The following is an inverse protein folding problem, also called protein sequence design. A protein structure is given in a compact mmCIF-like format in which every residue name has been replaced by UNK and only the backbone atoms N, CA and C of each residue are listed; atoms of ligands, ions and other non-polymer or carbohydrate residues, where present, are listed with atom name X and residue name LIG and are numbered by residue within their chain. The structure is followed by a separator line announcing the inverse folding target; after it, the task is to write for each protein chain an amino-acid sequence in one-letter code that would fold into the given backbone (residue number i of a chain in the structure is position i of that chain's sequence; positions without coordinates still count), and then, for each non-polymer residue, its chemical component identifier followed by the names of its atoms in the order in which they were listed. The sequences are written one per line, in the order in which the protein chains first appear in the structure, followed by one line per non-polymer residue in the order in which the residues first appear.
data_IF_082476692555
#
_entry.id   IF_082476692555
#
_cell.length_a   1.000
_cell.length_b   1.000
_cell.length_c   1.000
_cell.angle_alpha   90.00
_cell.angle_beta   90.00
_cell.angle_gamma   90.00
#
_symmetry.space_group_name_H-M   'P 1'
#
loop_
_entity.id
_entity.type
_entity.pdbx_description
1 polymer ?
#
# COMPACT_ATOMS: atom_id res chain seq x y z
N UNK A 1 -27.26 -3.69 25.80
CA UNK A 1 -27.12 -4.47 24.35
C UNK A 1 -26.42 -4.08 23.44
N UNK A 2 -25.27 -4.79 23.61
CA UNK A 2 -24.17 -3.96 22.58
C UNK A 2 -24.51 -4.63 21.11
N UNK A 3 -25.00 -3.35 20.28
CA UNK A 3 -24.47 -3.81 18.98
C UNK A 3 -23.49 -4.68 18.55
N UNK A 4 -23.31 -6.31 18.57
CA UNK A 4 -22.36 -6.87 18.11
C UNK A 4 -22.17 -6.38 16.40
N UNK A 5 -20.89 -5.60 16.58
CA UNK A 5 -20.88 -5.08 15.49
C UNK A 5 -20.14 -6.31 14.23
N UNK A 6 -21.10 -6.48 13.10
CA UNK A 6 -20.58 -7.83 12.36
C UNK A 6 -19.11 -7.27 12.05
N UNK A 7 -18.45 -8.72 11.97
CA UNK A 7 -17.10 -8.97 11.84
C UNK A 7 -17.02 -8.01 10.55
N UNK A 8 -15.59 -7.36 10.29
CA UNK A 8 -15.79 -7.36 8.57
C UNK A 8 -14.33 -7.70 8.12
N UNK A 9 -14.62 -7.93 6.97
CA UNK A 9 -12.99 -8.35 6.35
C UNK A 9 -13.10 -7.03 5.36
N UNK A 10 -11.46 -7.16 5.23
CA UNK A 10 -10.34 -5.77 4.54
C UNK A 10 -9.63 -6.29 4.21
N UNK A 11 -9.49 -6.29 2.65
CA UNK A 11 -8.08 -6.27 2.04
C UNK A 11 -7.33 -5.04 1.94
N UNK A 12 -6.00 -5.27 1.95
CA UNK A 12 -5.00 -4.10 2.20
C UNK A 12 -3.41 -4.46 1.77
N UNK A 13 -2.65 -3.79 2.03
CA UNK A 13 -1.06 -3.81 1.96
C UNK A 13 -0.06 -3.61 3.38
N UNK A 14 0.43 -4.85 3.89
CA UNK A 14 1.42 -4.04 5.06
C UNK A 14 1.89 -3.47 4.92
N UNK A 15 2.06 -2.11 5.60
CA UNK A 15 2.63 -1.12 5.58
C UNK A 15 4.32 -1.06 5.91
N UNK A 16 4.19 -1.51 7.30
CA UNK A 16 5.71 -1.99 7.47
C UNK A 16 5.86 -3.24 8.92
N UNK A 17 7.16 -3.59 9.00
CA UNK A 17 7.71 -4.61 9.99
C UNK A 17 6.16 -4.40 11.44
N UNK A 18 5.54 -5.60 11.26
CA UNK A 18 4.27 -6.14 12.93
C UNK A 18 5.39 -5.48 13.67
N UNK A 19 4.85 -5.26 14.45
CA UNK A 19 5.48 -4.41 16.39
C UNK A 19 4.79 -5.86 17.26
N UNK A 20 5.68 -6.44 17.81
CA UNK A 20 4.56 -6.37 18.85
C UNK A 20 4.17 -5.85 19.93
N UNK A 21 3.21 -6.22 20.56
CA UNK A 21 2.45 -5.03 21.40
C UNK A 21 2.21 -5.36 23.07
N UNK A 22 3.15 -6.92 23.01
CA UNK A 22 3.68 -6.51 24.51
C UNK A 22 5.10 -6.94 24.72
N UNK A 23 5.77 -7.58 25.74
CA UNK A 23 7.03 -8.32 26.08
C UNK A 23 7.30 -9.35 25.45
N UNK A 24 5.85 -10.54 25.59
CA UNK A 24 6.08 -11.52 25.53
C UNK A 24 5.43 -11.67 24.04
N UNK A 25 5.33 -10.90 22.66
CA UNK A 25 4.30 -11.38 21.65
C UNK A 25 2.95 -11.78 21.64
N UNK A 26 2.59 -11.67 22.83
CA UNK A 26 1.52 -12.64 22.85
C UNK A 26 0.20 -11.65 21.62
N UNK A 27 0.54 -10.40 22.01
CA UNK A 27 -0.20 -9.61 20.85
C UNK A 27 0.54 -8.55 19.60
N UNK A 28 0.25 -8.53 18.43
CA UNK A 28 0.63 -7.96 17.56
C UNK A 28 0.04 -6.86 17.09
N UNK A 29 0.87 -5.75 16.51
CA UNK A 29 0.18 -4.60 16.04
C UNK A 29 1.00 -4.02 14.88
N UNK A 30 -0.18 -3.59 14.12
CA UNK A 30 0.97 -3.37 12.11
C UNK A 30 -0.39 -2.44 11.90
N UNK A 31 0.43 -1.65 10.42
CA UNK A 31 -0.70 -1.27 9.85
C UNK A 31 -1.29 -1.60 8.89
N UNK A 32 -2.02 -1.24 8.48
CA UNK A 32 -3.12 -1.77 7.02
C UNK A 32 -3.13 -0.71 5.88
N UNK A 33 -2.64 -0.55 4.63
CA UNK A 33 -3.14 0.25 3.57
C UNK A 33 -3.98 -0.34 2.72
N UNK A 34 -5.24 0.29 2.89
CA UNK A 34 -6.41 -0.10 1.79
C UNK A 34 -6.37 1.00 1.01
N UNK A 35 -6.78 0.27 -0.11
CA UNK A 35 -6.89 0.96 -1.53
C UNK A 35 -8.01 0.57 -2.17
N UNK A 36 -9.41 0.86 -1.41
CA UNK A 36 -10.21 0.11 -2.26
C UNK A 36 -11.10 0.66 -3.72
N UNK A 37 -10.18 1.48 -3.97
CA UNK A 37 -10.68 1.79 -5.68
C UNK A 37 -9.01 2.11 -6.50
N UNK A 38 -8.29 1.99 -5.91
CA UNK A 38 -6.61 1.91 -6.18
C UNK A 38 -6.54 3.71 -6.18
N UNK A 39 -7.53 4.34 -6.05
CA UNK A 39 -6.83 5.54 -6.32
C UNK A 39 -6.57 6.15 -4.98
N UNK A 40 -5.26 6.84 -4.63
CA UNK A 40 -4.65 7.35 -3.90
C UNK A 40 -5.69 8.05 -2.67
N UNK A 41 -6.31 9.37 -3.34
CA UNK A 41 -7.66 9.84 -2.47
C UNK A 41 -8.29 9.17 -2.03
N UNK A 42 -8.63 7.69 -1.75
CA UNK A 42 -9.47 7.14 -1.43
C UNK A 42 -8.56 5.86 -0.31
N UNK A 43 -7.26 5.94 -0.50
CA UNK A 43 -6.26 5.39 0.55
C UNK A 43 -6.46 5.31 1.87
N UNK A 44 -6.34 4.61 2.69
CA UNK A 44 -6.36 4.82 4.26
C UNK A 44 -5.67 4.05 5.14
N UNK A 45 -5.02 4.69 5.87
CA UNK A 45 -4.36 3.42 6.65
C UNK A 45 -5.01 3.38 8.12
N UNK A 46 -5.06 2.14 8.18
CA UNK A 46 -5.73 1.11 9.36
C UNK A 46 -4.74 0.45 10.50
N UNK A 47 -4.82 1.24 11.71
CA UNK A 47 -4.26 0.37 12.58
C UNK A 47 -4.90 -1.02 12.86
N UNK A 48 -4.42 -1.49 13.00
CA UNK A 48 -4.50 -3.31 13.25
C UNK A 48 -3.99 -3.58 14.54
N UNK A 49 -4.79 -4.58 15.34
CA UNK A 49 -4.40 -5.22 16.33
C UNK A 49 -4.74 -6.63 16.86
N UNK A 50 -3.88 -7.80 17.31
CA UNK A 50 -4.11 -9.16 17.17
C UNK A 50 -3.78 -9.58 18.96
N UNK A 51 -4.58 -9.95 19.10
CA UNK A 51 -4.76 -10.44 20.75
C UNK A 51 -5.22 -12.27 21.30
N UNK A 52 -4.75 -12.85 20.11
CA UNK A 52 -4.82 -13.90 19.62
C UNK A 52 -3.10 -14.76 19.76
N UNK A 53 -2.39 -15.31 20.64
CA UNK A 53 -0.96 -15.63 20.66
C UNK A 53 -0.34 -16.14 19.81
N UNK A 54 -1.12 -17.15 18.94
CA UNK A 54 -1.09 -17.68 17.93
C UNK A 54 -0.82 -17.16 16.46
N UNK A 55 -1.97 -16.39 16.29
CA UNK A 55 -2.09 -15.57 15.23
C UNK A 55 -1.33 -13.98 15.32
N UNK A 56 -0.62 -13.75 16.72
CA UNK A 56 0.39 -13.05 17.44
C UNK A 56 1.89 -13.13 16.51
N UNK A 57 1.72 -14.37 16.71
CA UNK A 57 3.32 -14.94 16.68
C UNK A 57 3.59 -15.21 14.64
N UNK A 58 2.67 -15.84 14.02
CA UNK A 58 2.35 -15.51 12.77
C UNK A 58 2.70 -14.43 12.10
N UNK A 59 1.90 -13.02 12.66
CA UNK A 59 1.82 -12.05 12.04
C UNK A 59 3.54 -11.13 12.52
N UNK A 60 4.38 -11.83 13.48
CA UNK A 60 5.29 -11.19 14.00
C UNK A 60 6.33 -11.80 13.22
N UNK A 61 6.32 -12.96 12.71
CA UNK A 61 7.36 -13.18 11.99
C UNK A 61 7.33 -13.57 10.84
N UNK A 62 5.86 -14.46 10.38
CA UNK A 62 5.68 -14.49 8.73
C UNK A 62 5.48 -13.67 8.03
N UNK A 63 5.01 -12.42 8.07
CA UNK A 63 4.35 -11.26 7.30
C UNK A 63 5.79 -10.55 7.23
N UNK A 64 5.67 -9.78 5.78
CA UNK A 64 6.64 -8.81 5.43
C UNK A 64 6.10 -7.65 4.94
N UNK A 65 6.49 -6.37 4.90
CA UNK A 65 6.26 -5.64 4.37
C UNK A 65 5.67 -5.40 2.36
N UNK A 66 4.48 -4.99 2.16
CA UNK A 66 4.21 -5.15 1.14
C UNK A 66 3.29 -6.17 0.92
N UNK A 67 3.32 -7.53 1.60
CA UNK A 67 2.11 -8.86 1.88
C UNK A 67 0.56 -8.32 1.29
N UNK A 68 0.01 -8.54 0.71
CA UNK A 68 -1.20 -8.63 0.18
C UNK A 68 -2.01 -8.86 1.35
N UNK A 69 -2.68 -8.12 2.30
CA UNK A 69 -3.74 -9.29 3.22
C UNK A 69 -5.19 -9.38 3.20
N UNK A 70 -5.59 -10.61 3.22
CA UNK A 70 -7.23 -10.39 4.17
C UNK A 70 -7.17 -10.41 5.13
N UNK A 71 -7.98 -9.21 6.21
CA UNK A 71 -8.04 -9.31 7.74
C UNK A 71 -9.40 -9.32 8.10
N UNK A 72 -10.14 -10.26 8.61
CA UNK A 72 -11.35 -10.12 9.28
C UNK A 72 -11.45 -9.94 10.77
N UNK A 73 -12.09 -9.35 11.65
CA UNK A 73 -12.21 -8.31 12.74
C UNK A 73 -13.53 -7.28 13.03
N UNK A 74 -13.26 -6.69 14.14
CA UNK A 74 -14.16 -5.84 14.56
C UNK A 74 -13.58 -4.30 14.69
N UNK A 75 -14.02 -3.51 13.75
CA UNK A 75 -13.59 -2.14 13.65
C UNK A 75 -14.25 -1.32 15.39
N UNK A 76 -13.09 -0.72 15.95
CA UNK A 76 -13.58 -0.02 16.68
C UNK A 76 -13.41 1.35 16.39
N UNK A 77 -15.15 2.21 16.16
CA UNK A 77 -15.12 3.70 15.90
C UNK A 77 -14.72 4.23 17.35
N UNK A 78 -13.72 5.39 16.92
CA UNK A 78 -14.18 6.70 17.68
C UNK A 78 -14.54 6.97 18.76
N UNK A 79 -14.88 7.01 19.90
CA UNK A 79 -16.06 7.30 20.69
C UNK A 79 -15.68 8.81 21.07
N UNK A 80 -14.34 9.62 21.71
CA UNK A 80 -13.84 10.90 21.89
C UNK A 80 -12.93 11.06 20.50
N UNK A 81 -13.00 12.34 20.31
CA UNK A 81 -12.17 13.12 19.48
C UNK A 81 -10.52 12.53 19.69
N UNK A 82 -10.34 11.93 20.77
CA UNK A 82 -8.46 11.50 21.22
C UNK A 82 -8.41 9.98 21.01
N UNK A 83 -9.47 9.04 20.41
CA UNK A 83 -9.67 8.08 20.37
C UNK A 83 -9.38 7.65 18.65
N UNK A 84 -8.39 6.73 18.68
CA UNK A 84 -7.83 6.03 17.31
C UNK A 84 -9.29 5.31 16.87
N UNK A 85 -9.28 5.46 15.82
CA UNK A 85 -10.03 3.90 14.71
C UNK A 85 -9.13 3.11 14.66
N UNK A 86 -9.63 1.83 14.44
CA UNK A 86 -8.31 0.55 14.80
C UNK A 86 -9.39 -0.70 14.87
N UNK A 87 -9.18 -1.86 14.15
CA UNK A 87 -9.22 -3.07 13.78
C UNK A 87 -8.85 -3.95 14.79
N UNK A 88 -10.03 -4.63 15.21
CA UNK A 88 -9.33 -5.91 16.27
C UNK A 88 -9.08 -7.22 15.42
N UNK A 89 -8.19 -7.75 14.85
CA UNK A 89 -8.33 -8.84 13.87
C UNK A 89 -8.27 -10.15 14.68
N UNK A 90 -9.37 -10.86 14.36
CA UNK A 90 -9.55 -12.20 14.39
C UNK A 90 -9.10 -13.35 13.62
N UNK A 91 -8.72 -12.95 12.23
CA UNK A 91 -8.48 -14.07 11.57
C UNK A 91 -7.62 -13.25 10.40
N UNK A 92 -6.59 -13.35 9.51
CA UNK A 92 -5.45 -12.91 9.14
C UNK A 92 -5.27 -14.11 7.60
N UNK A 93 -5.18 -13.93 6.54
CA UNK A 93 -4.90 -14.67 5.14
C UNK A 93 -4.06 -13.57 4.41
N UNK A 94 -2.32 -14.33 3.85
CA UNK A 94 -2.20 -13.24 3.03
C UNK A 94 -2.50 -14.09 2.02
N UNK A 95 -3.00 -12.95 0.85
CA UNK A 95 -3.77 -12.84 -0.33
C UNK A 95 -2.78 -13.56 -1.75
N UNK A 96 -1.22 -12.01 -1.59
CA UNK A 96 -0.86 -12.31 -2.17
C UNK A 96 1.11 -11.99 -1.15
N UNK A 97 2.17 -12.64 -1.66
CA UNK A 97 3.55 -12.00 -1.09
C UNK A 97 4.30 -10.99 -1.73
N UNK A 98 4.55 -9.90 -0.81
CA UNK A 98 5.59 -9.28 -1.11
C UNK A 98 6.64 -9.69 -2.31
N UNK A 99 6.90 -8.91 -3.31
CA UNK A 99 7.62 -9.86 -4.26
C UNK A 99 9.32 -9.29 -3.50
N UNK A 100 10.04 -10.19 -3.76
CA UNK A 100 11.55 -10.53 -2.81
C UNK A 100 12.37 -9.71 -4.46
N UNK A 101 12.56 -8.46 -3.66
CA UNK A 101 13.68 -7.60 -3.97
C UNK A 101 15.15 -7.97 -3.98
N UNK A 102 15.70 -8.41 -5.09
CA UNK A 102 16.83 -9.23 -5.21
C UNK A 102 17.95 -8.01 -4.62
N UNK A 103 17.82 -6.82 -4.93
CA UNK A 103 18.71 -6.00 -4.62
C UNK A 103 17.63 -5.27 -4.15
N UNK A 104 17.69 -4.57 -2.70
CA UNK A 104 17.09 -3.68 -2.06
C UNK A 104 17.43 -2.52 -2.26
N UNK A 105 19.06 -2.34 -2.21
CA UNK A 105 19.79 -1.44 -2.25
C UNK A 105 19.50 -0.52 -3.26
N UNK A 106 19.04 -0.70 -4.38
CA UNK A 106 19.10 -0.80 -5.51
C UNK A 106 18.15 0.20 -5.96
N UNK A 107 16.67 -0.14 -5.08
CA UNK A 107 15.94 -0.10 -5.45
C UNK A 107 15.36 0.99 -4.11
N UNK A 108 16.28 1.47 -2.76
CA UNK A 108 16.06 2.59 -1.61
C UNK A 108 16.19 3.63 -1.99
N UNK A 109 16.53 4.59 -3.16
CA UNK A 109 16.47 5.75 -3.58
C UNK A 109 15.47 6.24 -5.00
N UNK A 110 14.36 5.28 -4.89
CA UNK A 110 13.68 5.17 -6.11
C UNK A 110 12.22 4.92 -6.05
N UNK A 111 11.66 5.60 -6.04
CA UNK A 111 10.00 5.56 -5.95
C UNK A 111 9.20 5.70 -6.83
N UNK A 112 7.95 5.17 -7.22
CA UNK A 112 6.93 4.85 -8.36
C UNK A 112 6.05 5.70 -7.53
N UNK A 113 5.26 6.87 -8.59
CA UNK A 113 4.19 7.66 -8.28
C UNK A 113 3.40 7.42 -9.31
N UNK A 114 2.03 7.95 -9.15
CA UNK A 114 0.70 8.04 -9.81
C UNK A 114 0.83 9.38 -10.83
N UNK A 115 0.65 9.46 -11.93
CA UNK A 115 0.22 10.73 -12.55
C UNK A 115 -0.95 10.34 -13.52
N UNK A 116 -1.91 10.51 -13.13
CA UNK A 116 -3.52 10.25 -13.49
C UNK A 116 -3.14 8.57 -14.16
N UNK A 117 -3.50 8.31 -15.40
CA UNK A 117 -3.27 7.08 -16.23
C UNK A 117 -1.78 6.32 -16.14
N UNK A 118 -0.59 7.28 -15.77
CA UNK A 118 0.38 7.23 -15.99
C UNK A 118 1.50 6.69 -14.61
N UNK A 119 2.32 6.09 -14.91
CA UNK A 119 3.36 5.44 -13.51
C UNK A 119 4.24 6.05 -14.00
N UNK A 120 4.88 6.91 -13.08
CA UNK A 120 6.58 7.79 -13.29
C UNK A 120 7.28 7.38 -12.05
N UNK A 121 8.22 6.66 -12.62
CA UNK A 121 9.33 6.09 -11.73
C UNK A 121 10.46 7.37 -11.84
N UNK A 122 10.75 7.56 -10.27
CA UNK A 122 11.52 8.73 -9.69
C UNK A 122 12.87 7.67 -9.38
N UNK A 123 13.88 7.71 -9.24
CA UNK A 123 15.30 7.25 -9.56
C UNK A 123 15.69 8.61 -8.41
N UNK A 124 16.50 8.87 -7.58
CA UNK A 124 17.02 9.70 -6.51
C UNK A 124 18.91 10.20 -7.32
N UNK A 125 19.40 8.79 -8.00
CA UNK A 125 20.80 9.07 -8.67
C UNK A 125 20.36 9.88 -9.79
N UNK A 126 19.07 10.45 -10.64
CA UNK A 126 18.93 10.51 -11.59
C UNK A 126 18.32 11.81 -11.67
N UNK A 127 17.85 12.83 -12.44
CA UNK A 127 16.74 13.55 -12.49
C UNK A 127 16.09 13.43 -13.29
N UNK A 128 16.10 12.62 -14.14
CA UNK A 128 15.27 11.56 -15.23
C UNK A 128 13.81 10.99 -14.74
N UNK A 129 12.87 11.04 -15.10
CA UNK A 129 11.50 10.11 -14.80
C UNK A 129 10.78 9.35 -15.99
N UNK A 130 11.18 8.24 -15.71
CA UNK A 130 10.60 7.15 -16.71
C UNK A 130 9.18 7.20 -16.14
N UNK A 131 8.24 7.28 -17.71
CA UNK A 131 7.04 7.05 -17.80
C UNK A 131 6.51 6.19 -18.17
N UNK A 132 4.82 5.53 -18.04
CA UNK A 132 4.64 4.86 -18.19
C UNK A 132 3.20 4.32 -18.58
N UNK A 133 2.07 4.34 -19.22
CA UNK A 133 1.51 4.25 -19.14
C UNK A 133 0.84 2.19 -17.81
N UNK A 134 -0.36 2.69 -17.84
CA UNK A 134 -0.86 2.06 -16.36
C UNK A 134 -0.54 0.44 -16.47
N UNK A 135 -0.49 0.44 -17.91
CA UNK A 135 -0.44 -1.27 -18.25
C UNK A 135 1.30 -1.75 -18.38
N UNK A 136 2.07 -0.99 -18.79
CA UNK A 136 3.03 -0.98 -18.24
C UNK A 136 3.99 -0.35 -19.84
N UNK A 137 3.14 0.24 -20.36
CA UNK A 137 3.71 0.48 -21.98
C UNK A 137 4.77 1.99 -21.60
N UNK A 138 5.96 1.66 -22.46
CA UNK A 138 6.97 2.40 -21.70
C UNK A 138 6.50 3.97 -22.81
N UNK A 139 6.15 5.44 -22.12
CA UNK A 139 6.24 6.68 -22.76
C UNK A 139 7.38 7.57 -23.35
N UNK A 140 8.42 7.30 -22.23
CA UNK A 140 9.62 7.86 -22.17
C UNK A 140 9.92 8.13 -21.05
N UNK A 141 11.45 9.11 -21.45
CA UNK A 141 12.32 9.80 -19.37
C UNK A 141 11.54 11.04 -19.88
N UNK A 142 10.77 11.93 -19.06
CA UNK A 142 11.07 13.42 -18.65
C UNK A 142 12.41 13.84 -18.38
N UNK A 143 13.06 14.82 -18.43
CA UNK A 143 14.55 15.43 -18.53
C UNK A 143 14.15 15.53 -16.86
N UNK A 144 13.07 16.26 -16.05
CA UNK A 144 12.67 16.52 -14.59
C UNK A 144 11.48 16.81 -14.37
N UNK A 145 10.96 15.71 -12.84
CA UNK A 145 9.70 16.00 -12.29
C UNK A 145 8.89 17.22 -13.17
N UNK A 146 8.85 17.98 -13.37
CA UNK A 146 8.19 19.26 -13.74
C UNK A 146 7.72 19.47 -15.16
N UNK A 147 8.63 18.66 -16.13
CA UNK A 147 8.44 18.68 -17.41
C UNK A 147 7.60 17.00 -18.09
N UNK A 148 7.04 16.62 -16.96
CA UNK A 148 6.53 15.27 -16.78
C UNK A 148 4.98 15.67 -17.60
N UNK A 149 4.23 16.97 -17.34
CA UNK A 149 3.09 16.98 -17.86
C UNK A 149 3.84 17.02 -19.90
N UNK A 150 4.68 17.92 -19.96
CA UNK A 150 4.98 18.49 -21.60
C UNK A 150 4.93 17.06 -22.68
N UNK A 151 5.35 16.31 -21.31
CA UNK A 151 6.45 14.48 -22.19
C UNK A 151 5.13 14.01 -22.18
N UNK A 152 4.16 13.78 -21.43
CA UNK A 152 2.71 12.89 -21.82
C UNK A 152 1.94 13.68 -22.94
N UNK A 153 1.66 15.21 -22.93
CA UNK A 153 0.97 16.10 -23.94
C UNK A 153 1.85 15.58 -24.97
N UNK A 154 3.12 15.21 -25.58
CA UNK A 154 3.90 15.13 -26.34
C UNK A 154 3.38 13.63 -26.92
N UNK A 155 3.26 13.15 -25.69
CA UNK A 155 2.99 11.66 -26.42
C UNK A 155 1.50 11.05 -27.18
N UNK A 156 0.33 11.88 -25.97
CA UNK A 156 -0.70 11.76 -26.35
C UNK A 156 -1.37 12.61 -27.69
N UNK A 157 -1.13 13.31 -27.81
CA UNK A 157 -0.95 14.41 -29.23
C UNK A 157 -0.43 12.88 -30.56
N UNK A 158 0.83 12.57 -30.12
CA UNK A 158 1.09 11.53 -31.15
C UNK A 158 0.31 9.78 -31.42
N UNK A 159 -0.49 9.73 -30.43
CA UNK A 159 -1.25 8.59 -30.41
C UNK A 159 -2.06 9.07 -30.84
N UNK A 160 -3.02 10.22 -30.67
CA UNK A 160 -3.88 10.99 -31.50
C UNK A 160 -4.13 10.77 -33.09
N UNK A 161 -2.79 11.49 -33.54
CA UNK A 161 -2.12 11.15 -34.76
C UNK A 161 -2.22 10.11 -35.41
N UNK A 162 -2.01 8.92 -34.66
CA UNK A 162 -1.59 7.82 -35.43
C UNK A 162 -2.93 6.70 -35.30
N UNK A 163 -4.13 7.33 -35.10
CA UNK A 163 -5.64 6.41 -34.96
C UNK A 163 -6.38 6.80 -36.31
N UNK A 164 -5.80 7.24 -37.43
CA UNK A 164 -6.51 7.80 -38.56
C UNK A 164 -5.70 6.16 -39.45
#
# INVERSE_FOLDING_TARGET
MTVAADAIALDGFLEEETVPGDLHGSTARFRLTLSPTGERTDEMILPCTVADPALAHAVIHDLVPGDKLRVTGHLHLPRTPDDPMWLAVTTLAVLETAPLLTDPAAFTTAVIDRYGPYLCWFNADTTGVDVFTETGTWVGTAPAPDEISARLDAFEQRQAASGE
#
